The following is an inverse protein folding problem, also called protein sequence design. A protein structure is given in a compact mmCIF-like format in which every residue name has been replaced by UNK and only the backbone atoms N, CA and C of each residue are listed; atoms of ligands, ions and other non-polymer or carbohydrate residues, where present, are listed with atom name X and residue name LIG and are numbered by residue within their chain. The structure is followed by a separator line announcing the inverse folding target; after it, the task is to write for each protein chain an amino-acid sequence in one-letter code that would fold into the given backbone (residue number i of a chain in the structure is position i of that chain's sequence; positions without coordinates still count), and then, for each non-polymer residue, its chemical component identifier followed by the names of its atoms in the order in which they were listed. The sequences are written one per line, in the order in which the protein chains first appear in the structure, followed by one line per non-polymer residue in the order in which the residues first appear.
data_IF_647323832370
#
_entry.id   IF_647323832370
#
_cell.length_a   1.000
_cell.length_b   1.000
_cell.length_c   1.000
_cell.angle_alpha   90.00
_cell.angle_beta   90.00
_cell.angle_gamma   90.00
#
_symmetry.space_group_name_H-M   'P 1'
#
loop_
_entity.id
_entity.type
_entity.pdbx_description
1 polymer ?
#
# COMPACT_ATOMS: atom_id res chain seq x y z
N UNK A 1 6.48 -14.86 18.18
CA UNK A 1 6.24 -14.35 16.70
C UNK A 1 5.40 -12.99 17.02
N UNK A 2 5.99 -11.97 17.03
CA UNK A 2 5.68 -10.50 17.42
C UNK A 2 4.60 -10.38 16.05
N UNK A 3 4.09 -8.80 15.85
CA UNK A 3 3.01 -8.00 15.48
C UNK A 3 4.12 -7.60 14.17
N UNK A 4 5.42 -7.30 14.30
CA UNK A 4 5.94 -6.84 13.45
C UNK A 4 6.34 -7.87 12.59
N UNK A 5 6.52 -8.58 12.63
CA UNK A 5 6.70 -10.19 11.92
C UNK A 5 5.83 -10.71 10.90
N UNK A 6 4.04 -10.30 11.62
CA UNK A 6 3.45 -10.58 10.56
C UNK A 6 3.15 -9.43 9.72
N UNK A 7 3.56 -8.40 10.05
CA UNK A 7 3.03 -7.12 8.63
C UNK A 7 3.56 -7.78 7.61
N UNK A 8 4.25 -8.29 7.34
CA UNK A 8 4.51 -8.92 5.57
C UNK A 8 3.56 -9.79 4.75
N UNK A 9 2.52 -10.11 6.44
CA UNK A 9 1.95 -11.62 5.50
C UNK A 9 0.40 -11.02 5.85
N UNK A 10 0.21 -9.84 6.34
CA UNK A 10 -1.15 -9.40 5.99
C UNK A 10 -1.68 -9.61 4.70
N UNK A 11 -2.97 -9.24 4.29
CA UNK A 11 -3.69 -8.91 3.04
C UNK A 11 -3.93 -7.48 3.59
N UNK A 12 -4.18 -6.96 2.24
CA UNK A 12 -4.11 -5.19 1.69
C UNK A 12 -5.09 -4.95 2.87
N UNK A 13 -6.43 -5.66 3.21
CA UNK A 13 -7.23 -4.83 4.14
C UNK A 13 -7.11 -4.58 5.47
N UNK A 14 -6.44 -5.72 5.91
CA UNK A 14 -5.60 -6.50 7.20
C UNK A 14 -4.84 -5.19 7.31
N UNK A 15 -4.50 -4.79 6.40
CA UNK A 15 -2.73 -4.17 6.29
C UNK A 15 -3.09 -2.66 7.07
N UNK A 16 -4.55 -1.79 6.09
CA UNK A 16 -5.35 -0.77 6.30
C UNK A 16 -6.07 -0.73 7.39
N UNK A 17 -6.41 -1.76 8.08
CA UNK A 17 -7.57 -1.73 9.25
C UNK A 17 -6.72 -1.73 10.45
N UNK A 18 -5.26 -2.27 10.46
CA UNK A 18 -4.56 -2.48 11.61
C UNK A 18 -3.98 -1.46 11.34
N UNK A 19 -3.41 -0.81 10.16
CA UNK A 19 -2.91 1.13 10.60
C UNK A 19 -3.87 1.83 10.92
N UNK A 20 -4.57 1.95 10.31
CA UNK A 20 -5.92 2.88 11.04
C UNK A 20 -6.30 3.02 12.35
N UNK A 21 -6.24 1.35 13.01
CA UNK A 21 -6.51 1.22 14.84
C UNK A 21 -5.00 2.02 15.34
N UNK A 22 -3.95 1.51 14.71
CA UNK A 22 -2.72 1.69 15.58
C UNK A 22 -2.64 3.68 15.23
N UNK A 23 -2.89 3.92 14.25
CA UNK A 23 -3.28 5.58 14.52
C UNK A 23 -4.63 6.46 15.43
N UNK A 24 -5.95 5.43 15.53
CA UNK A 24 -6.24 5.88 16.43
C UNK A 24 -5.96 6.09 18.16
N UNK A 25 -4.99 4.40 18.10
CA UNK A 25 -4.69 4.29 19.52
C UNK A 25 -3.67 4.99 19.76
N UNK A 26 -2.65 5.90 18.83
CA UNK A 26 -1.52 6.42 19.08
C UNK A 26 -2.19 7.84 19.33
N UNK A 27 -3.24 8.56 19.42
CA UNK A 27 -4.17 9.71 19.75
C UNK A 27 -5.05 9.50 20.96
N UNK A 28 -5.72 8.59 20.97
CA UNK A 28 -6.68 8.26 21.97
C UNK A 28 -6.46 6.99 22.79
N UNK A 29 -5.41 6.09 22.57
CA UNK A 29 -5.18 5.10 23.93
C UNK A 29 -4.88 5.40 24.70
N UNK A 30 -4.62 4.56 26.10
CA UNK A 30 -3.82 4.13 26.99
C UNK A 30 -2.42 4.97 26.89
N UNK A 31 -1.95 5.42 27.68
CA UNK A 31 -0.13 5.21 27.99
C UNK A 31 0.84 4.13 27.29
N UNK A 32 -0.13 2.67 27.37
CA UNK A 32 0.82 1.61 27.12
C UNK A 32 0.02 0.98 25.69
N UNK A 33 -0.87 1.06 24.95
CA UNK A 33 -1.50 1.68 23.53
C UNK A 33 -1.11 2.25 23.15
N UNK A 34 -0.91 3.48 23.25
CA UNK A 34 0.25 4.86 22.32
C UNK A 34 1.53 4.56 22.10
N UNK A 35 2.44 3.67 23.49
CA UNK A 35 3.50 2.93 23.47
C UNK A 35 3.36 1.91 22.25
N UNK A 36 2.79 1.10 22.42
CA UNK A 36 2.91 0.03 21.44
C UNK A 36 2.07 0.52 19.94
N UNK A 37 1.40 1.63 19.96
CA UNK A 37 1.33 2.28 18.81
C UNK A 37 2.48 2.34 17.75
N UNK A 38 3.04 3.34 18.55
CA UNK A 38 4.59 3.87 17.89
C UNK A 38 5.48 3.27 17.96
N UNK A 39 5.51 2.04 18.50
CA UNK A 39 6.85 0.98 17.90
C UNK A 39 5.84 0.06 16.55
N UNK A 40 4.82 0.07 16.53
CA UNK A 40 3.86 -0.31 15.67
C UNK A 40 3.95 0.19 14.13
N UNK A 41 3.63 1.85 14.13
CA UNK A 41 3.63 2.46 13.16
C UNK A 41 4.07 2.72 12.12
N UNK A 42 5.67 2.74 12.26
CA UNK A 42 6.63 3.07 11.78
C UNK A 42 6.58 1.75 10.31
N UNK A 43 6.55 0.53 10.79
CA UNK A 43 6.65 -0.30 10.28
C UNK A 43 5.44 -1.16 9.40
N UNK A 44 4.06 -0.36 9.53
CA UNK A 44 3.07 -0.33 8.90
C UNK A 44 3.11 0.85 7.97
N UNK A 45 3.10 1.59 8.26
CA UNK A 45 3.61 3.07 7.11
C UNK A 45 4.42 2.72 5.73
N UNK A 46 5.47 1.64 6.51
CA UNK A 46 6.53 1.22 5.42
C UNK A 46 6.12 0.73 4.25
N UNK A 47 4.86 -0.31 5.20
CA UNK A 47 4.52 -1.87 4.04
C UNK A 47 3.38 -0.99 3.25
N UNK A 48 2.51 -0.17 3.81
CA UNK A 48 1.71 0.82 3.19
C UNK A 48 2.41 1.22 2.02
N UNK A 49 3.17 1.98 1.99
CA UNK A 49 3.61 3.02 1.08
C UNK A 49 4.58 1.96 0.04
N UNK A 50 5.12 0.45 0.25
CA UNK A 50 5.93 -0.38 -0.62
C UNK A 50 4.63 -1.16 -1.44
N UNK A 51 3.50 -1.24 -1.64
CA UNK A 51 2.55 -2.12 -1.55
C UNK A 51 1.50 -0.91 -2.51
N UNK A 52 1.92 0.49 -2.03
CA UNK A 52 1.21 2.18 -3.28
C UNK A 52 2.01 1.97 -4.28
N UNK A 53 3.25 2.22 -3.88
CA UNK A 53 4.08 2.03 -5.05
C UNK A 53 4.40 1.34 -6.25
N UNK A 54 4.24 -0.61 -5.72
CA UNK A 54 3.86 -1.57 -6.62
C UNK A 54 2.86 -1.16 -7.48
N UNK A 55 1.80 -0.74 -7.09
CA UNK A 55 0.22 -0.19 -7.29
C UNK A 55 0.74 0.10 -8.37
N UNK A 56 1.12 1.39 -8.52
CA UNK A 56 0.98 2.76 -8.83
C UNK A 56 2.68 2.17 -10.19
N UNK A 57 3.39 1.48 -10.07
CA UNK A 57 4.06 0.85 -11.19
C UNK A 57 3.58 -0.07 -11.73
N UNK A 58 2.54 -0.83 -11.41
CA UNK A 58 1.67 -1.64 -12.28
C UNK A 58 1.02 -0.97 -13.14
N UNK A 59 -0.17 0.03 -12.44
CA UNK A 59 -0.86 1.30 -13.04
C UNK A 59 -0.26 1.51 -14.01
N UNK A 60 1.57 2.42 -14.41
CA UNK A 60 1.62 3.15 -15.10
C UNK A 60 2.29 1.90 -16.30
N UNK A 61 2.39 0.97 -16.30
CA UNK A 61 3.27 -0.30 -17.04
C UNK A 61 1.48 -0.72 -17.63
N UNK A 62 0.79 -0.68 -17.27
CA UNK A 62 -0.79 -1.04 -17.97
C UNK A 62 -0.68 0.08 -18.75
N UNK A 63 -1.02 1.56 -18.44
CA UNK A 63 -1.28 2.76 -19.31
C UNK A 63 -0.42 2.95 -19.93
N UNK A 64 1.21 2.68 -20.42
CA UNK A 64 1.97 2.38 -21.47
C UNK A 64 1.60 1.72 -22.27
N UNK A 65 1.57 0.27 -21.57
CA UNK A 65 1.35 -0.61 -22.79
C UNK A 65 -0.65 -0.23 -23.33
N UNK A 66 -1.38 0.61 -22.95
CA UNK A 66 -2.65 0.81 -23.74
C UNK A 66 -2.38 1.82 -24.77
N UNK A 67 -1.37 2.69 -24.35
CA UNK A 67 -1.05 4.16 -25.27
C UNK A 67 -0.76 3.66 -26.10
N UNK A 68 0.45 2.54 -26.35
CA UNK A 68 1.14 1.69 -27.33
C UNK A 68 0.20 1.24 -28.04
N UNK A 69 -0.59 0.52 -27.97
CA UNK A 69 -1.64 -0.54 -28.43
C UNK A 69 -2.58 0.25 -29.15
N UNK A 70 -3.05 1.73 -28.61
CA UNK A 70 -3.74 2.48 -29.29
C UNK A 70 -3.03 3.22 -30.62
N UNK A 71 -1.67 3.47 -30.10
CA UNK A 71 -0.88 4.05 -31.57
C UNK A 71 -0.45 3.33 -32.58
N UNK A 72 -0.15 1.76 -32.20
CA UNK A 72 -0.04 0.70 -33.28
C UNK A 72 -1.34 0.74 -34.51
N UNK A 73 -2.38 0.90 -33.58
CA UNK A 73 -3.98 0.68 -34.50
C UNK A 73 -4.05 1.63 -35.05
N UNK A 74 -4.25 3.09 -34.54
CA UNK A 74 -4.35 4.26 -35.30
C UNK A 74 -3.22 4.36 -36.49
N UNK A 75 -2.14 3.63 -36.22
CA UNK A 75 -0.76 3.86 -37.56
C UNK A 75 -1.66 2.87 -38.69
N UNK A 76 -2.43 1.46 -38.13
CA UNK A 76 -2.53 0.52 -39.09
C UNK A 76 -4.17 1.01 -40.15
N UNK A 77 -5.17 1.93 -39.54
CA UNK A 77 -6.19 2.27 -39.62
C UNK A 77 -6.10 3.68 -41.01
N UNK A 78 -4.78 4.44 -40.44
CA UNK A 78 -3.94 5.16 -41.67
C UNK A 78 -3.57 4.68 -42.78
N UNK A 79 -3.03 3.41 -42.86
CA UNK A 79 -1.77 3.28 -44.16
C UNK A 79 -3.31 2.35 -45.04
#
# INVERSE_FOLDING_TARGET
MTLIERIPLLNDQELVSLLANARRLDIVGTPDQRRGAAEVLPVLELEASKRRQVTLEAATRKRSATSAAKRKAATVEAA
#
